data_IF_490854026751
#
_entry.id   IF_490854026751
#
_cell.length_a   1.000
_cell.length_b   1.000
_cell.length_c   1.000
_cell.angle_alpha   90.00
_cell.angle_beta   90.00
_cell.angle_gamma   90.00
#
_symmetry.space_group_name_H-M   'P 1'
#
loop_
_entity.id
_entity.type
_entity.pdbx_description
1 polymer ?
#
# COMPACT_ATOMS: atom_id res chain seq x y z
N UNK A 1 -12.76 -7.25 17.04
CA UNK A 1 -13.06 -7.39 15.32
C UNK A 1 -12.39 -5.81 14.83
N UNK A 2 -11.83 -5.83 14.03
CA UNK A 2 -11.22 -4.71 13.11
C UNK A 2 -11.31 -4.65 11.45
N UNK A 3 -11.77 -3.51 11.58
CA UNK A 3 -12.12 -2.74 9.75
C UNK A 3 -10.88 -2.15 9.67
N UNK A 4 -9.80 -2.63 8.66
CA UNK A 4 -8.99 -1.59 7.64
C UNK A 4 -9.27 -1.08 6.64
N UNK A 5 -9.07 0.37 6.66
CA UNK A 5 -9.27 1.03 5.37
C UNK A 5 -7.58 1.43 4.66
N UNK A 6 -8.06 1.11 2.97
CA UNK A 6 -6.85 0.93 2.29
C UNK A 6 -7.25 2.50 1.62
N UNK A 7 -7.33 3.35 2.51
CA UNK A 7 -7.28 5.22 2.58
C UNK A 7 -5.73 5.58 1.79
N UNK A 8 -5.08 4.86 2.02
CA UNK A 8 -3.39 5.23 1.63
C UNK A 8 -3.13 4.68 -0.12
N UNK A 9 -4.18 3.91 -0.25
CA UNK A 9 -4.22 3.19 -1.68
C UNK A 9 -3.79 4.63 -3.23
N UNK A 10 -3.50 3.99 -3.68
CA UNK A 10 -3.68 5.16 -5.07
C UNK A 10 -5.02 5.14 -5.57
N UNK A 11 -5.42 6.12 -6.13
CA UNK A 11 -6.69 6.40 -7.27
C UNK A 11 -6.31 5.95 -9.02
N UNK A 12 -6.53 4.99 -8.99
CA UNK A 12 -6.32 4.32 -10.07
C UNK A 12 -7.53 4.43 -11.49
N UNK A 13 -8.67 4.87 -10.62
CA UNK A 13 -10.01 4.99 -12.06
C UNK A 13 -10.78 6.27 -11.44
N UNK A 14 -10.97 6.99 -12.46
CA UNK A 14 -12.34 8.01 -12.09
C UNK A 14 -13.98 7.21 -12.32
N UNK A 15 -14.99 6.98 -11.37
CA UNK A 15 -15.98 6.17 -11.44
C UNK A 15 -16.46 7.17 -12.52
N UNK A 16 -17.69 6.81 -12.92
CA UNK A 16 -18.53 7.08 -13.98
C UNK A 16 -19.35 8.04 -13.01
N UNK A 17 -19.37 9.28 -13.58
CA UNK A 17 -20.33 10.31 -12.89
C UNK A 17 -19.47 11.31 -11.75
N UNK A 18 -18.20 11.01 -11.66
CA UNK A 18 -17.60 11.50 -10.76
C UNK A 18 -17.12 13.05 -11.64
N UNK A 19 -17.13 13.73 -10.63
CA UNK A 19 -16.55 15.65 -11.19
C UNK A 19 -15.08 15.59 -12.09
N UNK A 20 -14.86 16.28 -13.03
CA UNK A 20 -13.78 16.05 -13.76
C UNK A 20 -12.39 16.14 -13.03
N UNK A 21 -12.74 17.27 -11.88
CA UNK A 21 -11.68 17.98 -10.95
C UNK A 21 -10.96 16.69 -10.38
N UNK A 22 -11.20 15.53 -10.51
CA UNK A 22 -10.62 13.94 -10.08
C UNK A 22 -9.73 13.19 -11.15
N UNK A 23 -9.50 14.26 -12.28
CA UNK A 23 -8.44 13.65 -13.57
C UNK A 23 -6.94 14.30 -13.32
N UNK A 24 -6.79 14.58 -12.86
CA UNK A 24 -5.74 15.52 -11.62
C UNK A 24 -5.05 14.60 -10.83
N UNK A 25 -6.08 13.85 -10.13
CA UNK A 25 -5.81 12.72 -9.04
C UNK A 25 -5.39 11.55 -9.32
N UNK A 26 -5.32 10.99 -10.35
CA UNK A 26 -4.87 9.10 -10.88
C UNK A 26 -3.45 9.44 -9.94
N UNK A 27 -3.04 8.24 -9.54
CA UNK A 27 -1.71 8.10 -8.90
C UNK A 27 -1.45 8.76 -7.95
N UNK A 28 -2.68 9.58 -7.29
CA UNK A 28 -2.35 10.08 -5.86
C UNK A 28 -2.90 9.09 -4.85
N UNK A 29 -2.53 8.90 -3.27
CA UNK A 29 -3.28 8.11 -2.28
C UNK A 29 -5.20 8.72 -2.14
N UNK A 30 -5.64 7.75 -1.63
CA UNK A 30 -7.06 8.46 -1.74
C UNK A 30 -7.70 9.23 -0.91
N UNK A 31 -6.61 9.29 0.56
CA UNK A 31 -6.68 10.59 1.44
C UNK A 31 -5.85 11.76 1.20
N UNK A 32 -5.14 11.71 -0.01
CA UNK A 32 -4.82 12.95 -0.37
C UNK A 32 -5.65 13.63 -1.65
N UNK A 33 -6.63 13.16 -2.09
CA UNK A 33 -7.52 13.93 -2.73
C UNK A 33 -8.45 14.55 -1.46
N UNK A 34 -8.95 15.87 -2.05
CA UNK A 34 -9.47 17.24 -1.90
C UNK A 34 -11.18 16.10 -2.15
N UNK A 35 -12.21 15.97 -0.99
CA UNK A 35 -13.68 15.76 -1.29
C UNK A 35 -13.91 16.47 -2.72
N UNK A 36 -14.12 15.90 -3.43
CA UNK A 36 -15.11 16.48 -4.77
C UNK A 36 -16.16 17.64 -4.58
N UNK A 37 -16.69 17.53 -3.99
CA UNK A 37 -18.14 18.17 -3.01
C UNK A 37 -18.24 18.68 -1.89
N UNK A 38 -16.97 18.66 -1.50
CA UNK A 38 -17.05 19.96 -0.22
C UNK A 38 -17.04 19.76 0.98
N UNK A 39 -17.70 18.14 1.29
CA UNK A 39 -18.16 17.95 2.63
C UNK A 39 -17.37 17.21 3.98
N UNK A 40 -16.11 16.80 3.12
CA UNK A 40 -14.98 16.06 3.80
C UNK A 40 -14.16 16.32 3.75
N UNK A 41 -12.50 16.31 4.48
CA UNK A 41 -11.50 16.87 4.24
C UNK A 41 -10.94 16.39 3.01
N UNK A 42 -11.31 14.71 2.89
CA UNK A 42 -10.73 14.07 1.51
C UNK A 42 -11.82 13.23 0.41
N UNK A 43 -11.51 12.70 -0.30
CA UNK A 43 -12.35 11.52 -0.83
C UNK A 43 -12.65 10.25 -0.04
N UNK A 44 -11.05 9.72 0.65
CA UNK A 44 -11.54 9.17 1.42
C UNK A 44 -12.55 8.67 2.37
N UNK A 45 -12.06 10.32 3.33
CA UNK A 45 -12.95 10.08 4.59
C UNK A 45 -14.24 10.34 4.23
N UNK A 46 -14.91 11.21 3.12
CA UNK A 46 -16.65 10.84 2.39
C UNK A 46 -17.04 9.64 2.68
N UNK A 47 -16.31 8.07 2.11
CA UNK A 47 -16.48 6.90 2.31
C UNK A 47 -16.18 6.26 3.17
N UNK A 48 -15.23 6.29 3.97
CA UNK A 48 -15.15 6.33 5.63
C UNK A 48 -16.24 6.54 6.78
N UNK A 49 -16.72 8.15 6.94
CA UNK A 49 -17.48 8.13 7.47
C UNK A 49 -18.88 7.38 7.44
N UNK A 50 -18.83 7.89 6.24
CA UNK A 50 -20.62 7.25 5.99
C UNK A 50 -20.59 5.75 5.80
N UNK A 51 -19.64 5.12 5.69
CA UNK A 51 -19.97 3.68 5.87
C UNK A 51 -19.70 3.30 7.74
N UNK A 52 -19.11 4.33 8.19
CA UNK A 52 -18.70 4.19 9.50
C UNK A 52 -20.05 4.25 10.27
N UNK A 53 -20.55 5.68 9.85
CA UNK A 53 -21.76 5.87 10.21
C UNK A 53 -23.35 4.61 10.24
N UNK A 54 -23.08 3.88 8.90
CA UNK A 54 -24.17 3.06 8.26
C UNK A 54 -23.71 1.62 9.36
N UNK A 55 -22.49 1.51 9.70
CA UNK A 55 -22.03 0.30 10.31
C UNK A 55 -22.64 0.29 11.83
N UNK A 56 -22.44 1.74 12.32
CA UNK A 56 -22.88 1.95 14.02
C UNK A 56 -24.71 1.68 14.27
N UNK A 57 -25.03 2.53 12.74
CA UNK A 57 -26.41 1.58 13.04
C UNK A 57 -26.83 0.68 12.72
N UNK A 58 -26.38 -0.30 12.37
CA UNK A 58 -26.40 -1.92 12.67
C UNK A 58 -26.20 -2.34 13.97
N UNK A 59 -25.44 -1.67 14.79
CA UNK A 59 -24.85 -1.73 16.48
C UNK A 59 -23.48 -2.67 15.89
N UNK A 60 -22.97 -2.79 14.83
CA UNK A 60 -21.12 -3.03 14.27
C UNK A 60 -20.40 -1.75 14.44
N UNK A 61 -20.05 -2.14 15.74
CA UNK A 61 -18.64 -1.05 15.93
C UNK A 61 -17.18 -1.70 16.48
N UNK A 62 -16.54 -2.05 15.04
CA UNK A 62 -15.10 -2.59 14.90
C UNK A 62 -13.89 -1.50 15.26
N UNK A 63 -13.10 -1.88 15.85
CA UNK A 63 -11.54 -0.86 15.67
C UNK A 63 -11.44 -0.63 14.58
N UNK A 64 -11.71 0.48 14.10
CA UNK A 64 -11.41 1.20 12.26
C UNK A 64 -9.70 1.49 12.35
N UNK A 65 -8.93 1.13 11.59
CA UNK A 65 -7.72 1.70 11.04
C UNK A 65 -7.43 1.90 9.81
N UNK A 66 -7.13 3.01 10.11
CA UNK A 66 -6.69 4.03 8.68
C UNK A 66 -5.22 4.09 8.21
N UNK A 67 -5.00 3.39 6.91
CA UNK A 67 -4.05 3.10 6.48
C UNK A 67 -2.73 3.97 6.62
N UNK A 68 -3.22 5.17 6.20
CA UNK A 68 -3.04 6.44 5.98
C UNK A 68 -1.91 6.96 7.55
N UNK A 69 -2.71 6.70 8.59
CA UNK A 69 -2.41 7.18 9.94
C UNK A 69 -1.24 6.11 10.43
N UNK A 70 -1.51 4.51 9.58
CA UNK A 70 -0.81 3.85 10.05
C UNK A 70 1.04 3.69 9.38
N UNK A 71 0.70 4.66 8.00
CA UNK A 71 2.30 4.29 7.00
C UNK A 71 2.96 5.93 7.91
N UNK A 72 2.07 6.52 7.98
CA UNK A 72 2.32 8.12 8.42
C UNK A 72 2.68 8.31 10.03
N UNK A 73 2.30 7.86 11.34
CA UNK A 73 2.77 7.78 12.02
C UNK A 73 4.04 6.67 12.25
N UNK A 74 4.54 6.03 10.98
CA UNK A 74 6.10 5.67 11.45
C UNK A 74 5.58 4.21 12.10
N UNK A 75 4.50 3.18 12.46
CA UNK A 75 3.92 2.25 12.99
C UNK A 75 4.50 0.77 12.44
N UNK A 76 4.94 1.22 11.22
CA UNK A 76 5.59 -0.02 10.20
C UNK A 76 6.51 0.61 9.77
N UNK A 77 7.25 1.14 10.37
CA UNK A 77 8.46 1.52 10.09
C UNK A 77 10.06 0.48 10.39
N UNK A 78 9.71 -0.47 11.12
CA UNK A 78 10.77 -1.81 11.48
C UNK A 78 10.15 -2.74 10.35
N UNK A 79 8.56 -3.05 10.26
CA UNK A 79 8.15 -4.12 9.20
C UNK A 79 8.72 -3.74 8.21
N UNK A 80 8.83 -2.12 7.23
CA UNK A 80 9.34 -1.90 6.22
C UNK A 80 10.35 -1.93 5.76
N UNK A 81 11.51 -1.86 7.18
CA UNK A 81 12.98 -2.28 7.37
C UNK A 81 13.18 -3.36 6.67
N UNK A 82 12.35 -4.52 7.72
CA UNK A 82 12.94 -5.90 7.36
C UNK A 82 12.37 -6.22 6.00
N UNK A 83 11.25 -5.96 5.25
CA UNK A 83 11.09 -6.21 4.24
C UNK A 83 11.87 -5.62 2.86
N UNK A 84 12.08 -4.36 2.85
CA UNK A 84 13.91 -3.86 2.26
C UNK A 84 14.74 -4.67 2.27
N UNK A 85 15.28 -5.37 3.63
CA UNK A 85 16.03 -5.98 3.97
C UNK A 85 16.37 -7.19 3.26
N UNK A 86 14.98 -7.91 3.52
CA UNK A 86 14.66 -9.64 2.69
C UNK A 86 13.69 -9.51 1.10
N UNK A 87 13.90 -8.46 0.76
CA UNK A 87 13.37 -8.13 -0.47
C UNK A 87 14.08 -8.85 -1.54
N UNK A 88 14.83 -9.77 -1.47
CA UNK A 88 15.58 -10.43 -2.64
C UNK A 88 14.39 -11.67 -2.50
N UNK A 89 14.46 -12.29 -1.19
CA UNK A 89 13.32 -13.39 -0.86
C UNK A 89 12.15 -13.24 -0.64
N UNK A 90 11.57 -12.14 -0.57
CA UNK A 90 10.10 -11.54 -1.32
C UNK A 90 9.84 -11.81 -2.96
N UNK A 91 10.76 -11.30 -3.70
CA UNK A 91 11.23 -11.25 -5.17
C UNK A 91 10.88 -12.91 -4.99
N UNK A 92 11.99 -14.01 -4.88
CA UNK A 92 11.76 -15.50 -5.40
C UNK A 92 10.34 -16.21 -5.15
N UNK A 93 9.70 -15.33 -3.53
CA UNK A 93 8.45 -15.76 -3.51
C UNK A 93 7.26 -15.81 -4.57
N UNK A 94 7.86 -14.26 -4.71
CA UNK A 94 6.58 -13.69 -5.91
C UNK A 94 7.11 -14.13 -7.19
N UNK A 95 7.95 -14.40 -8.02
CA UNK A 95 8.41 -14.79 -9.06
C UNK A 95 8.08 -16.37 -8.94
N UNK A 96 7.93 -17.39 -7.85
CA UNK A 96 7.25 -18.73 -7.86
C UNK A 96 6.33 -19.05 -7.92
N UNK A 97 5.30 -17.50 -7.71
CA UNK A 97 3.74 -17.82 -7.47
C UNK A 97 3.30 -17.10 -9.18
N UNK A 98 3.99 -16.35 -10.16
CA UNK A 98 4.05 -15.67 -11.54
C UNK A 98 3.78 -16.85 -12.42
N UNK A 99 3.12 -16.33 -13.36
CA UNK A 99 3.31 -17.54 -14.63
C UNK A 99 4.61 -17.60 -15.34
N UNK A 100 5.00 -16.45 -15.65
CA UNK A 100 6.65 -16.29 -16.31
C UNK A 100 7.90 -16.19 -15.35
N UNK A 101 7.34 -15.99 -13.97
CA UNK A 101 8.72 -16.35 -13.27
C UNK A 101 9.16 -14.08 -13.63
N UNK A 102 10.37 -14.22 -12.55
CA UNK A 102 10.80 -12.74 -12.50
C UNK A 102 12.38 -13.48 -13.12
N UNK A 103 13.02 -12.32 -13.92
CA UNK A 103 14.55 -13.00 -14.53
C UNK A 103 15.01 -12.32 -13.26
N UNK A 104 16.47 -12.89 -13.20
CA UNK A 104 17.40 -12.11 -11.98
C UNK A 104 17.64 -11.02 -11.86
N UNK A 105 17.78 -10.24 -13.02
CA UNK A 105 17.65 -8.87 -13.33
C UNK A 105 16.47 -8.09 -12.78
N UNK A 106 15.16 -8.73 -13.07
CA UNK A 106 13.46 -8.43 -12.45
C UNK A 106 14.40 -8.63 -10.90
N UNK A 107 14.73 -9.57 -10.57
CA UNK A 107 14.37 -10.18 -8.73
C UNK A 107 15.27 -9.06 -7.82
N UNK A 108 16.71 -8.73 -9.08
CA UNK A 108 17.78 -7.91 -8.01
C UNK A 108 17.61 -6.02 -7.95
N UNK A 109 16.44 -5.72 -8.98
CA UNK A 109 16.17 -4.80 -9.07
C UNK A 109 14.73 -4.40 -8.49
N UNK A 110 13.92 -5.48 -7.92
CA UNK A 110 13.08 -5.03 -7.22
C UNK A 110 12.96 -4.74 -5.95
N UNK A 111 12.51 -3.43 -5.39
CA UNK A 111 11.70 -2.88 -3.88
C UNK A 111 10.21 -3.04 -3.86
N UNK A 112 10.06 -3.81 -2.93
CA UNK A 112 8.40 -3.70 -2.36
C UNK A 112 7.65 -2.70 -2.07
N UNK A 113 8.04 -1.50 -2.84
CA UNK A 113 7.30 0.16 -2.57
C UNK A 113 6.65 0.62 -3.37
N UNK A 114 5.79 1.07 -2.82
CA UNK A 114 5.18 2.11 -3.77
C UNK A 114 5.44 3.20 -3.09
N UNK A 115 5.86 4.25 -3.94
CA UNK A 115 6.40 5.37 -3.52
C UNK A 115 6.06 6.86 -4.47
N UNK A 116 5.27 7.65 -2.83
CA UNK A 116 4.16 8.73 -3.72
C UNK A 116 5.52 10.33 -3.65
N UNK A 117 5.50 10.51 -5.33
CA UNK A 117 6.66 11.60 -5.33
C UNK A 117 6.52 12.78 -4.63
N UNK A 118 7.68 13.35 -4.18
CA UNK A 118 7.54 14.56 -3.41
C UNK A 118 7.14 15.68 -4.43
N UNK A 119 7.63 15.14 -5.46
CA UNK A 119 7.15 16.53 -6.93
C UNK A 119 5.82 16.92 -7.52
N UNK A 120 5.16 15.37 -7.29
CA UNK A 120 3.69 15.91 -7.76
C UNK A 120 2.20 14.82 -6.81
N UNK A 121 2.96 13.68 -5.96
CA UNK A 121 2.15 13.14 -5.28
C UNK A 121 1.49 12.04 -5.24
N UNK A 122 2.28 11.46 -6.64
CA UNK A 122 1.72 10.89 -7.36
C UNK A 122 2.57 9.76 -7.26
N UNK A 123 2.04 8.22 -7.57
CA UNK A 123 2.84 7.21 -7.67
C UNK A 123 3.68 6.65 -9.07
N UNK A 124 3.84 7.57 -9.55
CA UNK A 124 4.70 7.11 -11.23
C UNK A 124 5.73 7.27 -10.91
N UNK A 125 6.54 6.77 -10.46
CA UNK A 125 7.94 6.65 -9.89
C UNK A 125 8.69 5.01 -10.20
N UNK A 126 10.36 5.41 -10.17
CA UNK A 126 11.02 4.22 -9.84
C UNK A 126 11.76 4.26 -8.73
N UNK A 127 11.97 3.34 -7.92
CA UNK A 127 12.86 3.24 -6.79
C UNK A 127 14.09 2.27 -7.60
N UNK A 128 15.11 3.38 -6.98
CA UNK A 128 16.83 3.04 -7.99
C UNK A 128 17.49 2.34 -6.93
N UNK A 129 17.31 2.56 -6.09
CA UNK A 129 18.39 1.78 -4.49
C UNK A 129 17.63 2.59 -3.21
N UNK A 130 18.45 1.88 -2.53
CA UNK A 130 18.14 1.58 -0.92
C UNK A 130 19.44 1.61 -0.40
N UNK A 131 19.63 2.08 1.21
CA UNK A 131 20.72 2.49 1.84
C UNK A 131 21.43 1.20 2.60
N UNK A 132 19.86 0.42 2.74
CA UNK A 132 20.08 -0.42 3.87
C UNK A 132 19.53 -0.61 5.40
N UNK A 133 19.37 1.06 5.43
CA UNK A 133 18.55 1.72 6.38
C UNK A 133 17.39 2.41 6.59
N UNK A 134 17.29 3.93 6.06
CA UNK A 134 16.07 4.52 5.95
C UNK A 134 15.93 5.16 4.65
N UNK A 135 16.97 5.09 3.44
CA UNK A 135 17.00 6.19 2.65
C UNK A 135 16.67 5.63 1.23
N UNK A 136 15.43 5.80 0.14
CA UNK A 136 15.38 5.52 -0.88
C UNK A 136 15.72 6.52 -2.06
N UNK A 137 16.44 6.19 -2.93
CA UNK A 137 16.44 7.04 -4.07
C UNK A 137 15.41 6.41 -5.23
N UNK A 138 15.00 7.73 -5.65
CA UNK A 138 13.83 7.37 -6.94
C UNK A 138 13.95 8.28 -8.23
N UNK A 139 13.12 7.91 -9.38
CA UNK A 139 13.51 8.84 -10.37
C UNK A 139 11.54 8.83 -10.35
N UNK A 140 10.97 10.24 -10.48
CA UNK A 140 9.71 10.30 -10.69
C UNK A 140 9.52 10.72 -12.46
N UNK A 141 8.60 9.40 -12.66
CA UNK A 141 8.48 9.70 -14.77
C UNK A 141 7.88 10.90 -14.54
N UNK A 142 6.77 11.79 -14.11
CA UNK A 142 6.19 12.45 -14.57
C UNK A 142 6.78 13.82 -14.64
N UNK A 143 8.28 13.93 -13.48
CA UNK A 143 8.55 14.84 -13.63
C UNK A 143 10.32 15.04 -14.47
N UNK A 144 10.71 13.91 -14.73
CA UNK A 144 11.82 12.96 -14.98
C UNK A 144 13.16 13.52 -14.25
N UNK A 145 12.90 13.73 -12.80
CA UNK A 145 14.18 14.13 -11.53
C UNK A 145 14.22 13.07 -10.49
N UNK A 146 15.20 12.94 -10.30
CA UNK A 146 16.01 12.09 -9.19
C UNK A 146 15.60 12.65 -7.78
N UNK A 147 14.90 11.76 -6.58
CA UNK A 147 14.76 12.52 -5.59
C UNK A 147 15.71 11.19 -4.48
N UNK A 148 16.29 11.65 -3.40
CA UNK A 148 16.11 11.05 -2.26
C UNK A 148 15.35 11.05 -1.09
N UNK A 149 14.43 9.75 -0.54
CA UNK A 149 13.76 10.55 0.65
C UNK A 149 14.43 9.26 1.98
N UNK A 150 14.01 10.10 3.05
CA UNK A 150 14.08 8.93 4.37
C UNK A 150 12.58 8.60 4.47
N UNK A 151 12.59 7.03 4.60
CA UNK A 151 10.83 7.16 4.91
C UNK A 151 10.22 7.10 6.23
N UNK A 152 11.19 7.15 7.16
CA UNK A 152 10.95 6.89 8.77
C UNK A 152 10.66 8.54 8.79
N UNK A 153 11.32 9.70 7.93
CA UNK A 153 10.46 11.45 8.14
C UNK A 153 9.71 11.51 7.06
N UNK A 154 9.96 11.43 5.47
CA UNK A 154 9.28 11.36 4.52
C UNK A 154 7.56 11.34 4.63
N UNK A 155 7.92 10.37 4.98
CA UNK A 155 6.06 9.52 5.31
C UNK A 155 5.20 8.95 3.80
N UNK A 156 6.30 8.71 2.60
CA UNK A 156 5.59 8.74 1.01
C UNK A 156 5.74 7.58 0.42
N UNK A 157 5.78 6.37 1.45
CA UNK A 157 5.71 5.41 1.04
C UNK A 157 4.82 4.29 1.48
N UNK A 158 4.34 3.31 0.53
CA UNK A 158 3.69 2.14 1.22
C UNK A 158 4.25 0.56 0.76
N UNK A 159 3.56 -0.57 0.86
CA UNK A 159 3.81 -1.97 0.70
C UNK A 159 3.35 -2.06 -0.32
N UNK A 160 3.41 -2.52 -2.10
CA UNK A 160 2.19 -3.07 -2.26
C UNK A 160 1.68 -4.45 -1.77
N UNK A 161 -0.03 -4.25 -2.41
CA UNK A 161 -0.90 -5.18 -1.82
C UNK A 161 -0.36 -6.77 -1.34
N UNK A 162 0.46 -7.55 -2.19
CA UNK A 162 0.93 -9.04 -1.51
C UNK A 162 2.08 -8.70 -0.22
N UNK A 163 2.22 -8.08 -0.07
CA UNK A 163 2.99 -7.70 0.85
C UNK A 163 2.59 -7.07 2.22
N UNK A 164 2.10 -6.17 1.79
CA UNK A 164 1.18 -4.94 3.05
C UNK A 164 -0.02 -5.80 3.80
N UNK A 165 -0.14 -6.67 2.91
CA UNK A 165 -1.59 -7.22 3.72
C UNK A 165 -1.12 -8.53 4.77
N UNK A 166 -0.46 -9.42 4.29
CA UNK A 166 0.48 -10.21 5.62
C UNK A 166 1.33 -9.40 6.31
N UNK A 167 1.95 -8.44 6.08
CA UNK A 167 2.57 -7.58 7.22
C UNK A 167 1.61 -7.26 8.16
N UNK A 168 0.25 -6.53 7.58
CA UNK A 168 -0.63 -6.13 8.88
C UNK A 168 -1.30 -7.44 9.49
N UNK A 169 -1.35 -8.93 8.80
CA UNK A 169 -2.02 -9.65 9.66
C UNK A 169 -0.91 -10.16 11.00
N UNK A 170 0.24 -10.10 10.47
CA UNK A 170 1.45 -10.34 11.98
C UNK A 170 1.62 -9.25 12.48
N UNK A 171 1.45 -7.78 12.23
CA UNK A 171 1.47 -6.75 12.91
C UNK A 171 -0.27 -6.56 14.31
N UNK A 172 -1.10 -6.78 13.16
CA UNK A 172 -2.05 -6.97 13.89
C UNK A 172 -2.51 -8.16 14.64
N UNK A 173 -1.83 -9.12 14.45
CA UNK A 173 -1.77 -10.36 15.39
C UNK A 173 -3.46 -10.88 14.90
N UNK A 174 -3.51 -11.05 13.40
CA UNK A 174 -4.76 -11.71 12.73
C UNK A 174 -4.82 -13.02 12.92
N UNK A 175 -5.86 -13.64 13.51
CA UNK A 175 -6.20 -15.06 13.85
C UNK A 175 -7.41 -15.43 12.85
N UNK A 176 -7.64 -14.49 12.34
CA UNK A 176 -9.31 -14.66 11.12
C UNK A 176 -9.45 -13.88 10.36
N UNK A 177 -9.17 -13.86 8.85
CA UNK A 177 -9.65 -12.55 8.37
C UNK A 177 -10.34 -13.45 6.69
N UNK A 178 -11.67 -13.29 6.43
CA UNK A 178 -12.34 -13.75 5.21
C UNK A 178 -12.16 -13.19 3.94
N UNK A 179 -11.55 -14.61 3.05
CA UNK A 179 -11.58 -13.72 1.64
C UNK A 179 -12.01 -14.18 0.46
N UNK A 180 -12.13 -12.95 -0.57
CA UNK A 180 -13.01 -13.80 -1.57
C UNK A 180 -12.74 -14.53 -2.09
N UNK A 181 -13.05 -16.10 -3.04
CA UNK A 181 -12.95 -16.81 -3.92
C UNK A 181 -11.50 -16.35 -4.82
N UNK A 182 -11.40 -15.35 -5.25
CA UNK A 182 -10.34 -14.54 -6.17
C UNK A 182 -9.18 -14.56 -5.40
N UNK A 183 -9.14 -14.18 -4.17
CA UNK A 183 -7.85 -14.28 -3.47
C UNK A 183 -7.55 -15.91 -2.89
N UNK A 184 -8.36 -17.09 -3.14
CA UNK A 184 -8.02 -18.43 -2.53
C UNK A 184 -7.64 -18.65 -3.72
N UNK A 185 -7.10 -18.45 -5.24
CA UNK A 185 -6.38 -19.61 -5.87
C UNK A 185 -5.05 -19.15 -6.05
N UNK A 186 -4.40 -20.46 -5.97
CA UNK A 186 -3.31 -20.99 -6.09
C UNK A 186 -2.39 -19.62 -7.21
N UNK A 187 -1.23 -19.16 -6.20
CA UNK A 187 -0.83 -17.86 -6.88
C UNK A 187 -1.39 -16.69 -6.56
N UNK A 188 -2.13 -16.38 -5.88
CA UNK A 188 -3.14 -14.90 -5.53
C UNK A 188 -3.12 -14.68 -4.42
N UNK A 189 -3.85 -13.59 -4.28
CA UNK A 189 -3.07 -12.65 -2.69
C UNK A 189 -2.94 -13.35 -1.36
N UNK A 190 -4.02 -14.37 -1.52
CA UNK A 190 -4.06 -15.39 -0.10
C UNK A 190 -3.03 -16.33 -0.18
N UNK A 191 -2.82 -17.02 -1.36
CA UNK A 191 -1.63 -17.78 -1.03
C UNK A 191 0.26 -17.30 -1.06
N UNK A 192 -0.05 -16.47 -1.87
CA UNK A 192 1.14 -15.73 -1.45
C UNK A 192 1.41 -14.58 -0.49
N UNK A 193 0.40 -14.31 0.38
CA UNK A 193 0.60 -13.51 1.40
C UNK A 193 1.02 -14.68 2.57
N UNK A 194 0.40 -15.98 2.66
CA UNK A 194 0.54 -17.17 3.71
C UNK A 194 2.12 -17.12 3.54
N UNK A 195 2.79 -17.57 2.40
CA UNK A 195 3.65 -17.80 1.97
C UNK A 195 4.84 -16.56 2.50
N UNK A 196 4.57 -15.65 2.19
CA UNK A 196 5.43 -14.13 2.76
C UNK A 196 5.28 -14.26 4.80
N UNK A 197 4.01 -14.95 5.18
CA UNK A 197 4.32 -14.46 6.83
C UNK A 197 5.34 -16.13 7.18
N UNK A 198 4.98 -16.80 6.54
CA UNK A 198 5.91 -18.18 7.24
C UNK A 198 7.31 -18.21 6.57
N UNK A 199 7.89 -17.43 5.63
CA UNK A 199 9.18 -17.45 4.92
C UNK A 199 10.36 -16.00 5.61
N UNK A 200 9.05 -14.85 5.82
CA UNK A 200 9.69 -13.51 5.93
C UNK A 200 9.38 -12.71 7.70
N UNK A 201 8.49 -13.26 8.29
CA UNK A 201 8.01 -12.50 9.45
C UNK A 201 7.84 -13.81 10.56
N UNK A 202 8.20 -15.43 10.04
CA UNK A 202 8.49 -16.72 10.91
C UNK A 202 9.79 -17.06 11.35
#
# INVERSE_FOLDING_TARGET
FIFSWDDFDKFRKIPIGSPKSLENSIGKPYSSIDDPFGEYESYAERFEVKFEESLSQLGINPRFIRQTEMYKSGEYDLQIKEILNKRSQIAEILARNMTQGMTEEQKKNYFPIVLYSRFTGKDNTKVLSYDGDSKLTYLCHDSGKKDTIDFTKDRVIKLPWKIDWPMRWVFESVNFEPGGADHASPGSSYDVSSQIVKEIFE
#
